data_IF_372123130624
#
_entry.id   IF_372123130624
#
_cell.length_a   1.000
_cell.length_b   1.000
_cell.length_c   1.000
_cell.angle_alpha   90.00
_cell.angle_beta   90.00
_cell.angle_gamma   90.00
#
_symmetry.space_group_name_H-M   'P 1'
#
loop_
_entity.id
_entity.type
_entity.pdbx_description
1 polymer ?
#
# COMPACT_ATOMS: atom_id res chain seq x y z
N UNK A 1 -6.54 -4.19 4.95
CA UNK A 1 -6.14 -4.77 6.07
C UNK A 1 -5.05 -4.68 6.66
N UNK A 2 -4.21 -4.94 8.10
CA UNK A 2 -2.80 -5.23 8.42
C UNK A 2 -1.69 -5.68 7.44
N UNK A 3 -2.78 -7.26 7.46
CA UNK A 3 -2.03 -7.75 6.58
C UNK A 3 -1.32 -7.20 4.76
N UNK A 4 -2.70 -7.13 4.33
CA UNK A 4 -2.75 -6.40 2.93
C UNK A 4 -1.52 -5.07 2.33
N UNK A 5 -1.91 -4.44 3.46
CA UNK A 5 -0.56 -3.15 3.47
C UNK A 5 0.93 -3.49 3.95
N UNK A 6 0.80 -4.50 4.50
CA UNK A 6 2.33 -4.70 4.87
C UNK A 6 3.25 -5.58 3.73
N UNK A 7 2.38 -6.72 3.38
CA UNK A 7 3.35 -7.68 2.38
C UNK A 7 2.90 -6.50 1.01
N UNK A 8 1.80 -5.98 0.65
CA UNK A 8 1.61 -5.17 -0.69
C UNK A 8 2.09 -4.18 -0.87
N UNK A 9 2.02 -3.24 -0.03
CA UNK A 9 2.92 -1.82 -0.57
C UNK A 9 4.16 -1.48 0.74
N UNK A 10 3.83 -1.66 1.85
CA UNK A 10 4.86 -1.36 2.95
C UNK A 10 6.32 -2.41 2.91
N UNK A 11 6.30 -3.39 2.40
CA UNK A 11 7.34 -4.65 2.35
C UNK A 11 8.11 -3.95 1.24
N UNK A 12 7.37 -3.34 -0.16
CA UNK A 12 7.35 -4.32 -1.23
C UNK A 12 8.71 -2.97 -1.91
N UNK A 13 9.48 -1.72 -1.31
CA UNK A 13 10.30 -0.85 -1.70
C UNK A 13 11.49 -1.90 -1.03
N UNK A 14 11.49 -2.03 0.06
CA UNK A 14 12.82 -2.95 0.39
C UNK A 14 13.28 -4.08 -0.53
N UNK A 15 11.79 -5.32 -0.91
CA UNK A 15 12.06 -6.10 -1.60
C UNK A 15 12.71 -5.89 -2.62
N UNK A 16 12.39 -4.68 -3.67
CA UNK A 16 12.92 -4.31 -4.79
C UNK A 16 13.52 -3.72 -5.05
N UNK A 17 14.14 -2.83 -4.03
CA UNK A 17 15.24 -1.89 -4.13
C UNK A 17 16.22 -1.75 -2.92
N UNK A 18 15.80 -2.42 -1.81
CA UNK A 18 17.10 -2.60 -0.59
C UNK A 18 17.98 -3.06 -0.86
N UNK A 19 18.98 -2.93 -0.18
CA UNK A 19 20.17 -3.91 -0.06
C UNK A 19 20.30 -5.15 0.46
N UNK A 20 21.38 -5.77 0.06
CA UNK A 20 21.33 -7.21 0.90
C UNK A 20 21.28 -7.40 2.44
N UNK A 21 21.84 -6.15 2.74
CA UNK A 21 21.94 -6.10 4.30
C UNK A 21 20.49 -5.68 4.65
N UNK A 22 19.42 -4.85 4.24
CA UNK A 22 18.08 -4.39 4.21
C UNK A 22 17.38 -5.70 4.06
N UNK A 23 17.36 -6.18 2.89
CA UNK A 23 16.43 -7.38 2.58
C UNK A 23 16.94 -8.30 3.96
N UNK A 24 18.03 -8.55 4.03
CA UNK A 24 18.28 -9.67 5.15
C UNK A 24 17.70 -9.53 6.55
N UNK A 25 17.78 -8.09 6.81
CA UNK A 25 17.19 -7.18 8.15
C UNK A 25 15.84 -7.53 8.66
N UNK A 26 15.24 -6.41 7.24
CA UNK A 26 13.53 -6.62 7.17
C UNK A 26 13.04 -7.89 7.18
N UNK A 27 12.68 -7.97 5.92
CA UNK A 27 12.28 -9.22 5.22
C UNK A 27 11.40 -10.54 6.25
N UNK A 28 12.78 -10.82 6.76
CA UNK A 28 12.32 -12.23 7.54
C UNK A 28 11.19 -11.75 8.59
N UNK A 29 10.97 -10.98 9.47
CA UNK A 29 10.60 -10.09 10.17
C UNK A 29 9.15 -9.92 9.71
N UNK A 30 9.36 -9.05 8.78
CA UNK A 30 8.19 -8.70 8.26
C UNK A 30 7.16 -9.98 7.60
N UNK A 31 7.93 -11.13 7.04
CA UNK A 31 7.00 -12.07 7.11
C UNK A 31 6.80 -13.36 8.16
N UNK A 32 7.09 -13.60 8.89
CA UNK A 32 6.99 -13.74 10.50
C UNK A 32 5.62 -13.01 11.00
N UNK A 33 5.53 -11.96 10.97
CA UNK A 33 4.78 -10.85 11.00
C UNK A 33 4.63 -10.37 12.83
N UNK A 34 5.91 -10.40 12.86
CA UNK A 34 7.10 -9.45 14.41
C UNK A 34 7.27 -8.26 13.74
N UNK A 35 7.37 -7.70 12.65
CA UNK A 35 7.28 -6.35 12.46
C UNK A 35 6.17 -6.16 10.97
N UNK A 36 5.20 -5.20 11.62
CA UNK A 36 4.79 -4.56 10.62
C UNK A 36 5.06 -3.32 9.81
N UNK A 37 5.43 -3.20 9.18
CA UNK A 37 5.17 -1.86 7.74
C UNK A 37 4.42 -1.18 7.17
N UNK A 38 4.74 0.09 7.39
CA UNK A 38 3.69 0.86 6.77
C UNK A 38 4.13 1.99 5.42
N UNK A 39 3.14 2.34 4.71
CA UNK A 39 3.84 2.82 3.41
C UNK A 39 3.60 4.37 3.70
N UNK A 40 4.96 5.35 3.28
CA UNK A 40 4.29 6.93 4.16
C UNK A 40 4.68 7.57 2.93
N UNK A 41 4.00 7.91 2.12
CA UNK A 41 4.16 8.55 0.83
C UNK A 41 3.09 9.83 0.53
N UNK A 42 1.81 9.37 1.06
CA UNK A 42 1.20 10.68 0.97
C UNK A 42 1.08 11.99 2.05
N UNK A 43 1.13 13.04 1.34
CA UNK A 43 1.12 14.38 2.32
C UNK A 43 -0.19 15.34 2.28
N UNK A 44 -0.61 16.46 3.32
CA UNK A 44 -1.83 16.95 3.34
C UNK A 44 -1.95 17.81 2.36
N UNK A 45 -0.53 18.00 1.19
CA UNK A 45 -0.42 18.82 -0.04
C UNK A 45 -0.03 18.03 -1.07
N UNK A 46 0.12 16.85 -1.11
CA UNK A 46 1.33 15.79 -2.16
C UNK A 46 -0.03 14.85 -2.07
N UNK A 47 -1.00 14.17 -2.48
CA UNK A 47 -1.91 13.08 -2.98
C UNK A 47 -1.49 12.58 -4.28
N UNK A 48 -2.11 13.26 -5.02
CA UNK A 48 -1.89 12.70 -6.70
C UNK A 48 -0.82 12.67 -7.24
N UNK A 49 -0.42 14.45 -7.44
CA UNK A 49 0.70 14.75 -7.44
C UNK A 49 2.18 14.40 -6.32
N UNK A 50 2.30 13.35 -6.15
CA UNK A 50 3.19 12.41 -5.17
C UNK A 50 4.83 13.22 -5.48
N UNK A 51 5.09 13.20 -6.89
CA UNK A 51 6.46 14.39 -6.81
C UNK A 51 6.99 15.43 -6.39
N UNK A 52 5.53 16.43 -6.12
CA UNK A 52 5.37 17.39 -5.18
C UNK A 52 5.62 17.23 -3.88
N UNK A 53 5.67 16.30 -3.20
CA UNK A 53 6.19 16.00 -1.82
C UNK A 53 7.46 16.92 -1.00
N UNK A 54 6.59 17.72 0.40
CA UNK A 54 7.76 18.83 0.98
C UNK A 54 8.37 17.88 1.45
N UNK A 55 8.07 16.92 2.69
CA UNK A 55 9.01 16.07 3.54
C UNK A 55 10.46 16.24 3.30
N UNK A 56 10.81 17.09 3.92
CA UNK A 56 13.01 17.11 3.83
C UNK A 56 13.53 15.50 4.41
N UNK A 57 14.44 15.09 4.14
CA UNK A 57 15.89 14.79 4.61
C UNK A 57 17.32 15.30 4.38
N UNK A 58 17.76 16.09 4.85
CA UNK A 58 18.98 16.39 5.29
C UNK A 58 19.97 15.95 5.79
N UNK A 59 21.16 15.61 4.95
CA UNK A 59 22.31 14.53 5.70
C UNK A 59 23.03 15.71 6.75
N UNK A 60 23.58 14.79 7.84
CA UNK A 60 24.12 15.55 8.74
C UNK A 60 24.52 14.30 8.94
N UNK A 61 26.62 14.32 8.83
CA UNK A 61 27.35 13.57 9.09
C UNK A 61 26.46 11.87 8.65
N UNK A 62 26.64 10.98 9.25
CA UNK A 62 26.44 9.53 9.39
C UNK A 62 24.63 9.34 9.21
N UNK A 63 23.82 10.60 9.59
CA UNK A 63 22.39 10.42 9.70
C UNK A 63 21.80 11.44 8.36
N UNK A 64 20.41 11.40 8.25
CA UNK A 64 19.31 11.89 8.05
C UNK A 64 18.68 12.87 8.69
N UNK A 65 18.50 13.84 8.97
CA UNK A 65 17.87 14.65 9.53
C UNK A 65 15.98 14.67 8.72
N UNK A 66 14.90 14.35 9.45
CA UNK A 66 13.79 14.18 8.71
C UNK A 66 12.55 15.36 9.31
N UNK A 67 12.01 16.03 8.13
CA UNK A 67 11.09 17.40 8.50
C UNK A 67 9.73 16.95 7.77
N UNK A 68 8.65 16.71 8.39
CA UNK A 68 7.47 16.95 7.49
C UNK A 68 6.34 16.13 8.39
N UNK A 69 5.15 16.20 7.47
CA UNK A 69 4.00 15.27 7.86
C UNK A 69 3.61 14.39 6.73
N UNK A 70 3.53 13.13 7.28
CA UNK A 70 2.60 12.00 6.22
C UNK A 70 0.96 12.02 6.25
N UNK A 71 0.29 11.86 5.56
CA UNK A 71 -1.68 11.52 6.14
C UNK A 71 -1.80 10.46 5.74
N UNK A 72 -3.12 9.75 6.17
CA UNK A 72 -3.29 8.79 5.79
C UNK A 72 -2.63 7.80 6.05
N UNK A 73 -1.94 7.62 6.92
CA UNK A 73 -0.90 6.30 6.82
C UNK A 73 -1.35 5.37 7.11
N UNK A 74 -1.95 4.11 6.30
CA UNK A 74 -2.17 2.99 6.91
C UNK A 74 -1.21 1.96 7.63
N UNK A 75 -1.93 1.69 8.97
CA UNK A 75 -1.09 0.49 9.91
C UNK A 75 -0.55 1.14 10.69
N UNK A 76 0.03 3.12 10.60
CA UNK A 76 0.94 3.81 11.64
C UNK A 76 1.00 3.46 13.30
N UNK A 77 -0.60 3.37 13.46
CA UNK A 77 -0.39 3.20 14.99
C UNK A 77 0.16 1.90 15.93
N UNK A 78 0.47 0.79 14.07
CA UNK A 78 0.72 -0.74 14.84
C UNK A 78 2.23 -0.77 14.03
N UNK A 79 2.26 0.09 13.11
CA UNK A 79 3.96 -0.11 12.47
C UNK A 79 5.19 -0.44 13.44
N UNK A 80 5.30 -0.78 13.33
CA UNK A 80 7.26 -0.94 13.89
C UNK A 80 8.49 -0.29 12.72
N UNK A 81 7.97 0.21 12.06
CA UNK A 81 8.88 0.69 10.52
C UNK A 81 7.86 1.96 9.77
N UNK A 82 8.47 2.45 8.35
CA UNK A 82 7.47 3.06 7.55
C UNK A 82 8.66 2.80 6.42
N UNK A 83 7.90 2.70 5.17
CA UNK A 83 9.04 2.83 4.08
C UNK A 83 8.33 4.43 3.70
N UNK A 84 9.43 5.11 3.81
CA UNK A 84 9.05 6.66 3.89
C UNK A 84 9.55 7.57 3.03
N UNK A 85 8.75 8.09 1.92
CA UNK A 85 9.75 8.89 0.81
C UNK A 85 9.94 10.47 1.62
N UNK A 86 11.07 11.03 1.49
CA UNK A 86 11.18 12.25 2.11
C UNK A 86 12.33 12.82 0.44
N UNK A 87 12.12 13.99 0.56
CA UNK A 87 13.12 14.89 -0.57
C UNK A 87 14.82 15.23 0.16
N UNK A 88 15.84 14.91 -0.83
CA UNK A 88 17.02 14.67 -0.75
C UNK A 88 17.63 15.77 -1.15
N UNK A 89 16.73 16.07 -2.63
CA UNK A 89 17.32 16.59 -3.80
C UNK A 89 16.20 17.94 -3.73
N UNK A 90 16.90 18.67 -5.07
CA UNK A 90 16.35 19.48 -5.74
C UNK A 90 14.80 19.04 -6.37
N UNK A 91 14.25 20.13 -6.81
CA UNK A 91 12.42 19.72 -7.09
C UNK A 91 12.13 18.21 -7.89
N UNK A 92 11.05 17.79 -8.15
CA UNK A 92 10.29 16.98 -8.95
C UNK A 92 11.11 15.56 -8.34
N UNK A 93 10.54 14.77 -9.49
CA UNK A 93 10.83 13.19 -8.86
C UNK A 93 12.27 12.68 -8.33
N UNK A 94 13.26 12.90 -9.43
CA UNK A 94 14.80 12.90 -9.02
C UNK A 94 14.98 13.40 -7.26
N UNK A 95 14.42 14.06 -6.70
CA UNK A 95 14.80 14.75 -5.19
C UNK A 95 14.42 13.74 -4.45
N UNK A 96 13.17 12.74 -4.76
CA UNK A 96 13.22 11.86 -3.36
C UNK A 96 13.99 10.91 -3.69
N UNK A 97 13.67 10.26 -2.23
CA UNK A 97 14.57 9.07 -1.26
C UNK A 97 13.62 8.32 -0.38
N UNK A 98 13.92 7.10 -0.59
CA UNK A 98 12.77 6.10 0.08
C UNK A 98 13.78 6.12 1.15
N UNK A 99 13.08 6.01 2.51
CA UNK A 99 14.05 5.58 3.70
C UNK A 99 12.97 4.50 4.86
N UNK A 100 13.75 3.48 5.23
CA UNK A 100 13.65 2.57 6.14
C UNK A 100 13.27 3.62 7.55
N UNK A 101 11.96 3.97 8.19
CA UNK A 101 11.96 4.78 9.57
C UNK A 101 11.26 4.05 10.16
N UNK A 102 12.28 3.52 11.80
CA UNK A 102 11.43 2.90 12.69
C UNK A 102 10.89 3.41 13.39
N UNK A 103 9.57 2.90 14.25
CA UNK A 103 8.78 3.82 14.56
C UNK A 103 9.39 4.63 16.01
N UNK A 104 10.21 3.90 16.51
CA UNK A 104 10.88 4.54 17.50
C UNK A 104 11.45 5.92 17.35
N UNK A 105 11.94 6.47 16.43
CA UNK A 105 12.67 7.02 15.99
C UNK A 105 12.48 8.93 16.84
N UNK A 106 13.36 9.20 17.72
CA UNK A 106 12.95 10.48 18.15
C UNK A 106 13.17 11.23 17.21
N UNK A 107 11.92 12.38 17.78
CA UNK A 107 11.25 12.94 16.68
C UNK A 107 9.64 12.64 15.39
N UNK A 108 9.41 11.56 15.76
CA UNK A 108 8.36 10.83 15.19
C UNK A 108 7.65 11.17 15.91
N UNK A 109 6.16 11.33 15.71
CA UNK A 109 5.05 11.23 16.41
C UNK A 109 3.74 10.58 15.37
N UNK A 110 3.06 10.28 15.88
CA UNK A 110 1.53 9.92 15.19
C UNK A 110 0.47 10.90 15.88
N UNK A 111 -0.58 11.31 15.03
CA UNK A 111 -1.66 12.11 14.39
C UNK A 111 -2.80 11.19 15.21
N UNK A 112 -3.56 11.44 15.70
CA UNK A 112 -4.83 10.85 16.18
C UNK A 112 -5.53 10.03 15.03
N UNK A 113 -5.41 8.92 15.13
CA UNK A 113 -6.65 8.43 14.36
C UNK A 113 -7.91 8.44 13.79
N UNK A 114 -8.07 8.71 12.19
CA UNK A 114 -8.96 8.70 11.50
C UNK A 114 -10.07 7.97 11.97
N UNK A 115 -11.33 9.01 11.70
CA UNK A 115 -12.38 8.80 11.65
C UNK A 115 -13.23 8.02 9.99
N UNK A 116 -12.82 7.17 10.00
CA UNK A 116 -13.26 6.65 8.90
C UNK A 116 -14.94 5.96 8.37
N UNK A 117 -15.51 5.99 7.37
CA UNK A 117 -16.54 5.53 6.84
C UNK A 117 -16.47 3.59 7.28
N UNK A 118 -15.66 3.51 6.40
CA UNK A 118 -15.30 1.75 6.18
C UNK A 118 -14.24 1.65 6.54
N UNK A 119 -13.83 0.37 6.36
CA UNK A 119 -12.59 -0.43 6.84
C UNK A 119 -12.35 0.35 8.39
N UNK A 120 -12.83 -0.11 8.78
CA UNK A 120 -12.35 0.45 10.74
C UNK A 120 -11.50 -0.30 11.41
N UNK A 121 -11.63 -1.48 10.60
CA UNK A 121 -10.42 -2.43 11.16
C UNK A 121 -9.42 -1.98 11.03
N UNK A 122 -8.79 -1.40 10.38
CA UNK A 122 -7.64 -0.75 10.08
C UNK A 122 -7.85 0.60 10.11
N UNK A 123 -6.58 1.11 11.01
CA UNK A 123 -6.34 2.68 11.44
C UNK A 123 -5.67 3.21 10.22
N UNK A 124 -5.68 4.59 10.27
CA UNK A 124 -4.84 5.75 9.19
C UNK A 124 -4.69 6.62 10.22
N UNK A 125 -3.55 7.46 10.15
CA UNK A 125 -3.42 8.33 11.06
C UNK A 125 -2.03 9.03 10.20
N UNK A 126 -1.74 10.46 10.63
CA UNK A 126 -0.66 11.15 10.49
C UNK A 126 0.51 10.53 11.26
N UNK A 127 1.79 10.85 10.03
CA UNK A 127 3.24 10.66 10.82
C UNK A 127 3.86 11.67 10.70
N UNK A 128 4.25 12.59 12.02
CA UNK A 128 4.66 13.54 12.03
C UNK A 128 6.54 13.06 11.84
N UNK A 129 7.13 13.88 11.25
CA UNK A 129 8.80 13.99 11.41
C UNK A 129 9.11 15.72 12.21
N UNK A 130 9.71 15.94 12.88
CA UNK A 130 10.23 16.65 13.83
C UNK A 130 11.85 16.86 14.33
N UNK A 131 12.48 17.18 13.46
CA UNK A 131 13.79 16.64 13.47
C UNK A 131 14.39 14.70 13.77
N UNK A 132 13.09 14.20 12.85
CA UNK A 132 13.68 12.58 13.19
C UNK A 132 15.03 12.37 12.95
N UNK A 133 15.82 11.51 13.45
CA UNK A 133 16.87 11.35 13.41
C UNK A 133 17.10 9.85 12.99
N UNK A 134 17.68 9.66 11.55
CA UNK A 134 17.70 7.91 11.08
C UNK A 134 19.20 7.88 10.41
N UNK A 135 19.79 6.76 10.19
CA UNK A 135 21.20 6.46 9.97
C UNK A 135 21.29 6.69 8.61
N UNK A 136 22.09 7.12 7.82
CA UNK A 136 22.13 7.47 6.43
C UNK A 136 22.17 6.02 6.05
N UNK A 137 22.39 5.00 6.27
CA UNK A 137 22.16 3.51 6.20
C UNK A 137 20.56 3.10 6.08
N UNK A 138 19.96 3.50 6.63
CA UNK A 138 18.45 3.61 6.18
C UNK A 138 18.14 3.70 5.03
N UNK A 139 18.25 4.88 4.34
CA UNK A 139 18.09 4.82 2.86
C UNK A 139 18.02 3.75 1.60
N UNK A 140 16.89 3.61 1.59
CA UNK A 140 16.91 1.96 0.70
C UNK A 140 17.17 2.20 -0.82
N UNK A 141 18.01 1.05 -0.55
CA UNK A 141 19.04 1.10 -1.82
C UNK A 141 20.30 1.50 -1.73
N UNK A 142 20.63 2.18 -0.69
CA UNK A 142 21.82 3.25 -0.20
C UNK A 142 22.25 3.87 -1.13
N UNK A 143 21.56 4.63 -2.17
CA UNK A 143 21.27 6.09 -3.52
C UNK A 143 20.10 7.02 -3.27
N UNK A 144 20.71 8.30 -3.06
CA UNK A 144 19.97 9.16 -2.83
C UNK A 144 18.92 9.07 -4.56
N UNK A 145 17.62 9.92 -4.54
CA UNK A 145 17.23 10.64 -5.52
C UNK A 145 16.24 8.78 -6.29
N UNK A 146 16.22 7.72 -5.95
CA UNK A 146 15.82 6.75 -6.37
C UNK A 146 14.49 6.22 -6.05
N UNK A 147 13.96 7.11 -4.87
CA UNK A 147 12.86 6.66 -4.01
C UNK A 147 11.29 6.54 -4.54
N UNK A 148 11.38 7.97 -5.41
CA UNK A 148 10.19 8.41 -6.16
C UNK A 148 10.00 6.57 -7.70
N UNK A 149 11.12 6.61 -7.69
CA UNK A 149 10.91 5.32 -8.96
C UNK A 149 10.78 4.03 -7.99
N UNK A 150 11.15 3.92 -6.96
CA UNK A 150 10.88 2.75 -5.60
C UNK A 150 9.48 2.89 -5.67
N UNK A 151 9.18 4.20 -5.27
CA UNK A 151 7.43 4.31 -5.07
C UNK A 151 6.08 4.16 -6.12
N UNK A 152 6.71 4.03 -7.19
CA UNK A 152 6.04 3.75 -8.08
C UNK A 152 5.95 2.43 -8.49
N UNK A 153 6.90 1.64 -8.84
CA UNK A 153 7.51 0.15 -8.80
C UNK A 153 6.49 -0.07 -7.54
N UNK A 154 6.63 -0.03 -6.74
CA UNK A 154 5.54 -0.74 -5.36
C UNK A 154 3.86 -0.05 -5.34
N UNK A 155 3.74 0.96 -6.00
CA UNK A 155 2.18 1.42 -6.31
C UNK A 155 1.64 0.37 -7.74
N UNK A 156 2.32 0.58 -8.92
CA UNK A 156 1.93 -0.70 -9.62
C UNK A 156 1.95 -2.09 -9.33
N UNK A 157 2.57 -2.78 -8.71
CA UNK A 157 2.38 -3.78 -7.73
C UNK A 157 0.57 -4.18 -6.66
N UNK A 158 0.98 -2.75 -6.12
CA UNK A 158 -0.05 -2.61 -5.08
C UNK A 158 -1.40 -2.45 -6.02
N UNK A 159 -1.26 -1.94 -7.27
CA UNK A 159 -2.77 -1.81 -7.81
C UNK A 159 -2.58 -3.20 -8.58
N UNK A 160 -2.15 -4.05 -8.73
CA UNK A 160 -2.52 -5.77 -8.90
C UNK A 160 -3.29 -6.82 -7.76
N UNK A 161 -2.59 -6.23 -6.88
CA UNK A 161 -2.82 -6.55 -5.41
C UNK A 161 -4.33 -6.43 -4.64
N UNK A 162 -4.47 -4.83 -4.97
CA UNK A 162 -5.81 -4.46 -4.75
C UNK A 162 -6.93 -4.89 -5.81
N UNK A 163 -6.80 -5.03 -7.04
CA UNK A 163 -7.86 -5.45 -7.77
C UNK A 163 -7.97 -6.62 -7.20
N UNK A 164 -7.22 -7.97 -7.06
CA UNK A 164 -7.33 -9.07 -6.94
C UNK A 164 -8.25 -9.08 -5.46
N UNK A 165 -8.14 -8.71 -4.75
CA UNK A 165 -8.64 -8.07 -3.23
C UNK A 165 -9.94 -7.97 -3.93
N UNK A 166 -10.41 -6.95 -4.63
CA UNK A 166 -11.64 -6.08 -4.75
C UNK A 166 -12.17 -7.59 -5.20
N UNK A 167 -11.51 -8.40 -6.61
CA UNK A 167 -12.49 -9.64 -6.74
C UNK A 167 -12.76 -10.60 -6.48
N UNK A 168 -11.91 -10.80 -5.26
CA UNK A 168 -12.47 -11.94 -4.37
C UNK A 168 -13.41 -11.53 -3.21
N UNK A 169 -13.45 -9.87 -2.83
CA UNK A 169 -14.43 -9.74 -2.33
C UNK A 169 -16.13 -9.23 -2.78
N UNK A 170 -15.98 -9.48 -4.33
CA UNK A 170 -17.03 -9.13 -5.11
C UNK A 170 -17.46 -10.96 -5.11
N UNK A 171 -16.35 -11.51 -5.10
CA UNK A 171 -16.78 -12.82 -5.50
C UNK A 171 -17.69 -13.53 -4.02
N UNK A 172 -17.34 -13.23 -2.93
CA UNK A 172 -17.75 -13.62 -1.92
C UNK A 172 -19.08 -12.96 -1.76
N UNK A 173 -19.42 -11.39 -1.89
CA UNK A 173 -20.86 -10.50 -1.84
C UNK A 173 -21.58 -11.09 -3.04
N UNK A 174 -21.42 -12.22 -4.26
CA UNK A 174 -22.08 -12.66 -4.81
C UNK A 174 -22.45 -14.00 -4.35
N UNK A 175 -22.17 -14.94 -4.10
CA UNK A 175 -22.18 -15.92 -3.72
C UNK A 175 -23.22 -15.78 -2.23
N UNK A 176 -22.87 -14.84 -1.63
CA UNK A 176 -24.22 -14.56 -0.07
C UNK A 176 -25.33 -14.09 -0.93
N UNK A 177 -25.00 -13.17 -1.73
CA UNK A 177 -26.77 -12.52 -2.65
C UNK A 177 -26.94 -13.99 -3.21
N UNK A 178 -26.09 -14.59 -3.84
CA UNK A 178 -27.18 -15.82 -4.66
C UNK A 178 -27.79 -16.78 -3.84
N UNK A 179 -27.36 -17.05 -2.36
CA UNK A 179 -27.78 -17.74 -1.72
C UNK A 179 -28.98 -17.05 -0.33
N UNK A 180 -28.92 -15.92 -0.17
CA UNK A 180 -29.94 -15.06 -0.26
C UNK A 180 -31.08 -14.72 -0.96
N UNK A 181 -30.66 -14.91 -2.07
CA UNK A 181 -31.85 -14.82 -3.30
C UNK A 181 -32.57 -15.90 -3.16
N UNK A 182 -32.00 -17.48 -3.32
CA UNK A 182 -32.66 -18.85 -2.89
C UNK A 182 -33.79 -19.02 -1.32
N UNK A 183 -32.97 -18.22 -0.74
CA UNK A 183 -34.12 -18.62 0.60
C UNK A 183 -34.75 -17.40 0.82
N UNK A 184 -34.82 -16.44 0.55
CA UNK A 184 -35.66 -15.47 0.61
C UNK A 184 -36.67 -15.49 -0.36
N UNK A 185 -38.27 -15.59 0.65
CA UNK A 185 -39.12 -15.57 -0.04
C UNK A 185 -39.87 -13.96 -0.25
N UNK A 186 -40.69 -14.04 -0.73
CA UNK A 186 -42.08 -12.98 -1.37
C UNK A 186 -42.59 -13.32 -2.25
N UNK A 187 -44.16 -12.95 -2.32
CA UNK A 187 -45.12 -13.63 -3.14
C UNK A 187 -45.07 -14.28 -3.22
N UNK A 188 -45.33 -15.52 -2.25
CA UNK A 188 -45.08 -16.91 -1.94
C UNK A 188 -44.16 -17.51 -3.32
N UNK A 189 -43.30 -16.83 -3.57
CA UNK A 189 -41.87 -17.76 -4.11
C UNK A 189 -40.74 -17.31 -3.74
N UNK A 190 -39.23 -17.67 -3.90
CA UNK A 190 -38.09 -16.84 -3.56
C UNK A 190 -37.68 -16.27 -4.42
N UNK A 191 -37.31 -15.05 -3.90
CA UNK A 191 -37.05 -13.88 -4.60
C UNK A 191 -35.91 -13.94 -5.80
N UNK A 192 -34.90 -14.88 -6.24
CA UNK A 192 -34.39 -15.11 -6.92
C UNK A 192 -35.12 -15.73 -8.14
N UNK A 193 -36.50 -16.00 -8.48
CA UNK A 193 -37.63 -16.61 -9.33
C UNK A 193 -37.73 -15.16 -9.87
N UNK A 194 -37.67 -13.68 -9.46
CA UNK A 194 -37.81 -12.65 -9.74
C UNK A 194 -36.57 -12.33 -11.19
N UNK A 195 -37.27 -11.78 -12.50
CA UNK A 195 -36.16 -11.38 -13.64
C UNK A 195 -35.42 -10.58 -13.22
N UNK A 196 -35.65 -9.33 -12.50
CA UNK A 196 -34.84 -8.28 -11.87
C UNK A 196 -33.69 -9.21 -11.42
N UNK A 197 -33.81 -9.73 -10.24
CA UNK A 197 -32.47 -10.45 -9.43
C UNK A 197 -32.05 -10.99 -10.22
N UNK A 198 -32.53 -11.89 -11.21
CA UNK A 198 -31.87 -13.03 -11.89
C UNK A 198 -30.96 -11.59 -12.96
N UNK A 199 -31.52 -10.94 -13.36
CA UNK A 199 -30.52 -9.38 -14.54
C UNK A 199 -29.49 -9.27 -13.44
N UNK A 200 -29.88 -8.81 -11.93
CA UNK A 200 -28.44 -8.11 -11.41
C UNK A 200 -27.59 -9.32 -10.96
N UNK A 201 -27.59 -10.38 -10.78
CA UNK A 201 -26.96 -11.58 -10.57
C UNK A 201 -26.23 -11.93 -11.33
N UNK A 202 -26.53 -12.07 -13.10
CA UNK A 202 -26.24 -12.39 -14.01
C UNK A 202 -24.84 -11.06 -14.06
N UNK A 203 -25.35 -10.10 -14.18
CA UNK A 203 -24.45 -8.90 -14.82
C UNK A 203 -23.50 -8.77 -13.63
N UNK A 204 -23.83 -9.03 -12.24
CA UNK A 204 -22.37 -8.59 -11.33
C UNK A 204 -21.18 -10.11 -11.59
N UNK A 205 -21.93 -12.11 -12.22
CA UNK A 205 -21.42 -12.72 -12.25
C UNK A 205 -20.39 -12.58 -13.63
N UNK A 206 -21.14 -11.92 -14.87
CA UNK A 206 -20.63 -11.50 -16.00
C UNK A 206 -19.05 -10.37 -15.64
N UNK A 207 -19.17 -9.39 -14.85
CA UNK A 207 -19.01 -8.56 -14.70
C UNK A 207 -17.07 -8.86 -13.68
N UNK A 208 -17.48 -9.93 -12.66
CA UNK A 208 -16.71 -10.39 -11.75
C UNK A 208 -16.06 -11.55 -12.68
N UNK A 209 -16.47 -11.93 -13.70
CA UNK A 209 -15.47 -13.39 -14.68
C UNK A 209 -14.81 -12.19 -15.27
N UNK A 210 -15.00 -11.04 -16.08
CA UNK A 210 -14.32 -10.12 -16.79
C UNK A 210 -12.76 -9.45 -16.04
N UNK A 211 -13.15 -9.32 -14.69
CA UNK A 211 -12.50 -8.19 -13.69
C UNK A 211 -11.33 -9.66 -13.27
N UNK A 212 -11.72 -10.78 -13.37
CA UNK A 212 -11.19 -11.76 -12.91
C UNK A 212 -10.32 -12.45 -13.61
N UNK A 213 -10.78 -12.04 -15.42
CA UNK A 213 -9.80 -12.38 -15.96
C UNK A 213 -8.86 -11.59 -16.57
N UNK A 214 -8.98 -10.37 -16.28
CA UNK A 214 -8.29 -9.08 -16.43
C UNK A 214 -6.79 -9.29 -15.37
N UNK A 215 -7.28 -9.53 -14.07
CA UNK A 215 -6.32 -9.52 -13.08
C UNK A 215 -5.45 -10.93 -13.52
N UNK A 216 -5.90 -11.76 -13.87
CA UNK A 216 -5.33 -12.86 -14.17
C UNK A 216 -4.46 -12.83 -15.00
N UNK A 217 -5.17 -12.23 -16.42
CA UNK A 217 -3.62 -12.05 -17.48
C UNK A 217 -2.45 -11.08 -16.72
N UNK A 218 -2.88 -9.93 -16.37
CA UNK A 218 -1.83 -9.33 -15.59
C UNK A 218 -0.73 -9.31 -14.92
N UNK A 219 -1.28 -10.69 -14.16
CA UNK A 219 -0.75 -10.83 -13.18
C UNK A 219 0.56 -12.16 -13.83
N UNK A 220 -0.09 -13.20 -14.88
CA UNK A 220 0.73 -13.85 -15.97
C UNK A 220 1.78 -12.95 -16.64
N UNK A 221 1.33 -11.13 -17.08
CA UNK A 221 2.54 -11.06 -17.27
C UNK A 221 3.59 -10.38 -16.98
N UNK A 222 3.24 -9.61 -15.34
CA UNK A 222 4.21 -9.63 -14.36
C UNK A 222 5.14 -11.22 -14.23
N UNK A 223 4.32 -12.36 -14.14
CA UNK A 223 5.77 -13.56 -14.06
C UNK A 223 5.93 -13.68 -15.21
N UNK A 224 5.94 -13.90 -16.27
CA UNK A 224 6.75 -13.85 -17.71
C UNK A 224 7.90 -12.47 -17.52
N UNK A 225 7.63 -11.45 -17.10
CA UNK A 225 8.32 -10.23 -17.48
C UNK A 225 10.15 -10.81 -17.04
N UNK A 226 11.00 -10.28 -18.47
CA UNK A 226 12.47 -10.31 -17.82
C UNK A 226 13.03 -9.53 -17.14
N UNK A 227 13.75 -10.24 -16.23
CA UNK A 227 14.42 -9.40 -15.24
C UNK A 227 14.64 -7.56 -15.92
N UNK A 228 14.48 -6.71 -15.44
CA UNK A 228 15.09 -5.29 -16.00
C UNK A 228 13.67 -4.41 -16.49
N UNK A 229 12.71 -4.98 -17.05
CA UNK A 229 11.81 -4.22 -18.02
C UNK A 229 11.26 -3.61 -17.33
N UNK A 230 10.28 -2.52 -18.01
CA UNK A 230 9.21 -1.86 -17.11
C UNK A 230 7.83 -2.54 -16.93
N UNK A 231 7.36 -2.16 -15.70
CA UNK A 231 6.31 -2.74 -15.63
C UNK A 231 4.72 -2.53 -16.82
N UNK A 232 4.44 -3.70 -16.91
CA UNK A 232 3.45 -3.98 -18.17
C UNK A 232 2.32 -2.60 -17.69
#
# INVERSE_FOLDING_TARGET
SVFGTNIGIGSQGILMDGTPEQKAEYLPRIASGELIISFALTEPDAGSDAGSLKTTARLEGEHYVLNGSKRFITNAPRAGAFTLMARTGGPGAAGVSAFIVPADTPGLSLGKPDRKMGQRGTKTCDVILDNARVPAANIIGGVPGQGFKTAMKVLDRGRLNISAVSCGLAARILDESRRYARDRRQFGKPIGEFQLIQAMLADSQAELLAAWALVQEVAQRFDRKPPGASDP
#
